data_IF_763340747694
#
_entry.id   IF_763340747694
#
_cell.length_a   1.000
_cell.length_b   1.000
_cell.length_c   1.000
_cell.angle_alpha   90.00
_cell.angle_beta   90.00
_cell.angle_gamma   90.00
#
_symmetry.space_group_name_H-M   'P 1'
#
loop_
_entity.id
_entity.type
_entity.pdbx_description
1 polymer ?
#
# COMPACT_ATOMS: atom_id res chain seq x y z
N UNK A 1 -7.10 6.93 -17.54
CA UNK A 1 -6.22 5.89 -17.38
C UNK A 1 -4.57 5.90 -18.25
N UNK A 2 -4.11 5.93 -17.11
CA UNK A 2 -2.34 5.84 -17.41
C UNK A 2 -1.64 4.07 -17.01
N UNK A 3 -1.07 3.51 -17.45
CA UNK A 3 -0.26 2.70 -17.46
C UNK A 3 1.08 2.95 -16.70
N UNK A 4 1.82 2.16 -15.74
CA UNK A 4 2.97 2.01 -15.31
C UNK A 4 3.17 0.55 -15.16
N UNK A 5 3.87 -0.04 -16.12
CA UNK A 5 3.95 -1.85 -16.00
C UNK A 5 2.60 -2.28 -16.08
N UNK A 6 2.58 -2.99 -15.07
CA UNK A 6 1.10 -3.51 -14.62
C UNK A 6 0.17 -3.13 -13.70
N UNK A 7 0.84 -1.49 -13.12
CA UNK A 7 -0.59 -1.25 -12.48
C UNK A 7 -0.91 -0.25 -13.48
N UNK A 8 -2.59 -0.03 -13.12
CA UNK A 8 -3.37 1.23 -13.84
C UNK A 8 -3.63 2.27 -12.91
N UNK A 9 -3.89 3.35 -13.27
CA UNK A 9 -3.85 4.60 -12.37
C UNK A 9 -4.99 5.39 -13.43
N UNK A 10 -6.28 5.74 -12.79
CA UNK A 10 -6.97 6.89 -13.36
C UNK A 10 -7.39 7.76 -12.46
N UNK A 11 -7.77 9.01 -12.19
CA UNK A 11 -8.95 9.35 -11.73
C UNK A 11 -9.99 9.22 -11.86
N UNK A 12 -11.05 9.33 -10.54
CA UNK A 12 -12.55 8.43 -10.55
C UNK A 12 -13.16 10.16 -9.82
N UNK A 13 -14.52 10.31 -10.66
CA UNK A 13 -14.79 11.41 -10.07
C UNK A 13 -14.18 13.02 -10.03
N UNK A 14 -14.00 13.41 -8.91
CA UNK A 14 -13.33 14.93 -8.64
C UNK A 14 -12.82 14.46 -7.97
N UNK A 15 -12.52 13.62 -6.31
CA UNK A 15 -11.72 13.74 -5.39
C UNK A 15 -10.58 12.40 -5.29
N UNK A 16 -11.19 11.34 -6.53
CA UNK A 16 -10.65 10.02 -5.92
C UNK A 16 -9.11 9.49 -6.87
N UNK A 17 -8.54 8.72 -6.86
CA UNK A 17 -7.26 8.45 -7.87
C UNK A 17 -7.49 6.42 -7.61
N UNK A 18 -7.78 6.08 -8.59
CA UNK A 18 -7.78 4.57 -8.61
C UNK A 18 -6.93 3.49 -9.04
N UNK A 19 -6.12 3.04 -7.99
CA UNK A 19 -5.29 2.08 -8.73
C UNK A 19 -5.17 0.70 -8.31
N UNK A 20 -4.95 0.10 -9.57
CA UNK A 20 -5.74 -1.25 -10.07
C UNK A 20 -3.97 -2.25 -10.35
N UNK A 21 -4.43 -3.52 -9.76
CA UNK A 21 -3.49 -4.24 -9.92
C UNK A 21 -3.82 -5.71 -9.66
N UNK A 22 -3.44 -6.58 -10.62
CA UNK A 22 -3.58 -8.15 -10.57
C UNK A 22 -2.04 -9.03 -10.36
N UNK A 23 -2.84 -9.46 -9.09
CA UNK A 23 -1.50 -10.46 -8.45
C UNK A 23 -1.93 -11.55 -8.74
N UNK A 24 -0.81 -12.50 -8.85
CA UNK A 24 -1.20 -14.00 -9.39
C UNK A 24 -0.63 -14.79 -7.96
N UNK A 25 -1.60 -14.73 -7.07
CA UNK A 25 -1.64 -14.92 -5.52
C UNK A 25 -3.16 -15.29 -5.26
N UNK A 26 -3.94 -16.17 -4.13
CA UNK A 26 -4.77 -15.91 -3.80
C UNK A 26 -4.97 -14.91 -2.83
N UNK A 27 -6.39 -14.28 -2.65
CA UNK A 27 -6.08 -12.99 -2.07
C UNK A 27 -6.15 -13.25 -0.40
N UNK A 28 -6.53 -13.91 -0.13
CA UNK A 28 -5.94 -14.60 1.52
C UNK A 28 -4.11 -14.54 1.45
N UNK A 29 -3.91 -14.17 0.58
CA UNK A 29 -2.43 -14.37 0.47
C UNK A 29 -1.34 -13.34 0.52
N UNK A 30 -2.11 -12.55 -0.74
CA UNK A 30 -2.27 -11.18 -1.11
C UNK A 30 -2.45 -10.33 0.31
N UNK A 31 -3.92 -10.61 0.94
CA UNK A 31 -3.79 -9.64 2.00
C UNK A 31 -2.79 -9.65 3.36
N UNK A 32 -2.37 -11.22 3.19
CA UNK A 32 -1.21 -11.29 4.43
C UNK A 32 -0.14 -10.28 4.10
N UNK A 33 0.43 -10.67 3.04
CA UNK A 33 1.35 -9.45 2.58
C UNK A 33 1.03 -8.45 2.94
N UNK A 34 0.16 -7.49 2.70
CA UNK A 34 -0.01 -6.03 2.66
C UNK A 34 -0.31 -5.65 4.06
N UNK A 35 -0.54 -6.67 5.09
CA UNK A 35 -0.88 -6.31 6.53
C UNK A 35 -0.02 -7.03 7.59
N UNK A 36 1.49 -8.00 6.99
CA UNK A 36 2.46 -8.49 7.56
C UNK A 36 3.42 -7.32 7.96
N UNK A 37 4.04 -6.65 8.72
CA UNK A 37 5.04 -5.72 9.15
C UNK A 37 6.38 -6.00 8.60
N UNK A 38 6.96 -7.40 8.93
CA UNK A 38 7.85 -8.42 8.59
C UNK A 38 8.21 -8.29 6.51
N UNK A 39 7.05 -8.34 5.89
CA UNK A 39 6.82 -8.03 4.44
C UNK A 39 6.57 -6.64 3.76
N UNK A 40 5.57 -5.87 4.47
CA UNK A 40 5.73 -4.63 4.19
C UNK A 40 6.61 -3.75 4.15
N UNK A 41 7.50 -4.00 4.86
CA UNK A 41 8.82 -3.30 5.19
C UNK A 41 9.89 -3.16 3.66
N UNK A 42 9.53 -4.48 3.35
CA UNK A 42 10.19 -5.17 2.28
C UNK A 42 9.80 -4.82 0.82
N UNK A 43 8.67 -4.43 0.79
CA UNK A 43 7.56 -3.59 -0.29
C UNK A 43 7.48 -2.52 -0.52
N UNK A 44 6.76 -1.90 0.31
CA UNK A 44 6.50 -0.53 0.25
C UNK A 44 7.47 0.33 0.63
N UNK A 45 7.90 0.85 -0.91
CA UNK A 45 8.46 2.32 -0.52
C UNK A 45 10.49 1.76 -0.60
N UNK A 46 10.55 0.61 -0.74
CA UNK A 46 11.71 0.00 -0.29
C UNK A 46 12.34 -0.01 -1.81
N UNK A 47 12.45 0.96 -2.48
CA UNK A 47 13.51 1.01 -3.79
C UNK A 47 14.07 2.32 -3.90
N UNK A 48 15.08 2.34 -5.22
CA UNK A 48 16.08 3.54 -5.20
C UNK A 48 16.22 4.33 -3.87
N UNK A 49 17.35 3.36 -2.90
CA UNK A 49 17.77 3.66 -1.70
C UNK A 49 17.25 3.51 -1.10
N UNK A 50 15.68 3.98 -1.19
CA UNK A 50 14.99 3.73 0.08
C UNK A 50 14.87 2.78 0.99
N UNK A 51 14.97 3.15 2.58
CA UNK A 51 14.61 1.97 3.24
C UNK A 51 13.30 2.19 4.18
N UNK A 52 12.81 1.40 5.01
CA UNK A 52 11.58 1.64 5.63
C UNK A 52 12.02 0.98 6.92
N UNK A 53 12.35 1.87 8.14
CA UNK A 53 13.32 1.99 9.20
C UNK A 53 12.12 1.24 10.38
N UNK A 54 11.03 1.94 10.18
CA UNK A 54 9.76 1.80 11.09
C UNK A 54 8.71 1.26 9.90
N UNK A 55 7.99 0.58 11.27
CA UNK A 55 6.86 -0.20 10.59
C UNK A 55 6.13 -0.99 11.58
N UNK A 56 4.85 -0.47 11.56
CA UNK A 56 3.65 -0.72 12.89
C UNK A 56 2.51 -0.46 12.04
N UNK A 57 2.03 -1.74 12.19
CA UNK A 57 0.49 -2.22 12.08
C UNK A 57 -0.06 -2.73 13.07
N UNK A 58 -1.15 -2.28 13.39
CA UNK A 58 -2.28 -2.83 14.80
C UNK A 58 -3.46 -3.02 13.30
N UNK A 59 -3.53 -4.53 12.86
CA UNK A 59 -4.57 -4.62 12.19
C UNK A 59 -5.58 -4.86 12.63
N UNK A 60 -6.57 -4.00 12.90
CA UNK A 60 -8.15 -3.65 13.69
C UNK A 60 -8.31 -2.24 13.56
N UNK A 61 -9.62 -2.20 13.43
CA UNK A 61 -10.61 -1.25 13.71
C UNK A 61 -10.31 -0.02 14.67
N UNK A 62 -9.95 1.38 14.31
CA UNK A 62 -9.21 1.95 15.25
C UNK A 62 -7.64 1.75 15.44
N UNK A 63 -7.07 0.91 14.88
CA UNK A 63 -5.38 0.26 14.90
C UNK A 63 -4.80 1.63 14.35
N UNK A 64 -3.41 1.73 14.30
CA UNK A 64 -2.87 2.81 14.30
C UNK A 64 -1.83 2.01 12.83
N UNK A 65 -0.85 2.54 12.32
CA UNK A 65 -0.15 2.32 11.13
C UNK A 65 0.82 3.59 11.32
N UNK A 66 2.06 2.90 11.33
CA UNK A 66 3.13 3.55 11.40
C UNK A 66 4.03 3.30 10.41
N UNK A 67 5.01 4.11 9.49
CA UNK A 67 5.79 4.15 8.34
C UNK A 67 6.92 4.79 8.51
N UNK A 68 7.88 4.54 8.45
CA UNK A 68 9.24 5.62 8.60
C UNK A 68 10.21 5.17 7.66
N UNK A 69 10.78 5.63 6.43
CA UNK A 69 11.41 5.46 5.61
C UNK A 69 12.89 6.57 5.54
N UNK A 70 13.83 5.98 5.59
CA UNK A 70 14.96 6.64 5.34
C UNK A 70 15.68 6.78 3.75
N UNK A 71 15.99 7.65 3.22
CA UNK A 71 16.50 7.90 1.92
C UNK A 71 17.67 7.96 1.86
N UNK A 72 18.83 7.48 0.38
CA UNK A 72 19.67 7.44 0.29
C UNK A 72 20.93 8.59 0.80
N UNK A 73 20.05 9.90 0.72
CA UNK A 73 20.87 11.23 0.79
C UNK A 73 20.18 11.46 2.30
N UNK A 74 20.09 10.90 3.00
CA UNK A 74 19.73 11.32 4.26
C UNK A 74 18.30 11.96 4.90
N UNK A 75 17.22 11.37 3.75
CA UNK A 75 16.04 12.07 3.84
C UNK A 75 15.58 11.45 4.96
N UNK A 76 14.21 11.91 5.17
CA UNK A 76 13.57 10.83 6.43
C UNK A 76 12.08 11.39 6.14
N UNK A 77 11.13 10.31 5.73
CA UNK A 77 9.76 10.50 5.35
C UNK A 77 9.07 9.02 6.22
N UNK A 78 8.22 9.96 6.92
CA UNK A 78 6.91 9.24 7.86
C UNK A 78 5.38 9.63 7.19
N UNK A 79 5.19 8.19 7.44
CA UNK A 79 3.20 8.21 7.41
C UNK A 79 2.85 7.17 8.02
N UNK A 80 1.55 7.98 8.83
CA UNK A 80 0.72 7.45 9.60
C UNK A 80 -0.71 7.40 9.20
N UNK A 81 -1.42 6.20 9.76
CA UNK A 81 -2.94 6.22 9.26
C UNK A 81 -3.44 5.55 11.09
N UNK A 82 -4.64 5.62 10.84
CA UNK A 82 -5.81 4.85 11.55
C UNK A 82 -6.55 4.21 10.90
N UNK A 83 -6.98 2.93 11.49
CA UNK A 83 -7.43 1.80 10.24
C UNK A 83 -9.31 2.53 10.50
N UNK A 84 -10.21 2.24 9.58
CA UNK A 84 -11.40 2.32 9.69
C UNK A 84 -12.63 1.37 9.67
N UNK A 85 -12.00 0.25 8.68
CA UNK A 85 -12.43 -0.95 8.03
C UNK A 85 -11.55 -1.83 8.56
N UNK A 86 -11.41 -3.03 8.47
CA UNK A 86 -10.40 -4.03 8.82
C UNK A 86 -11.53 -5.51 8.28
N UNK A 87 -11.99 -5.70 7.27
CA UNK A 87 -12.42 -7.09 6.61
C UNK A 87 -11.82 -8.36 6.07
N UNK A 88 -10.83 -8.72 6.74
CA UNK A 88 -9.64 -9.85 6.04
C UNK A 88 -10.47 -11.01 5.19
N UNK A 89 -10.33 -11.34 4.12
CA UNK A 89 -9.03 -11.19 3.45
C UNK A 89 -9.66 -10.24 2.47
N UNK A 90 -10.78 -9.27 2.42
CA UNK A 90 -11.74 -8.89 1.59
C UNK A 90 -11.34 -7.28 1.59
N UNK A 91 -10.93 -6.26 2.58
CA UNK A 91 -11.40 -4.66 2.44
C UNK A 91 -10.41 -4.32 3.30
N UNK A 92 -9.76 -3.12 3.55
CA UNK A 92 -8.78 -2.42 4.89
C UNK A 92 -9.24 -0.73 4.32
N UNK A 93 -9.49 -0.42 4.90
CA UNK A 93 -9.64 1.67 5.06
C UNK A 93 -9.11 2.20 6.24
N UNK A 94 -8.75 2.99 5.97
CA UNK A 94 -7.51 4.01 6.47
C UNK A 94 -7.36 5.20 6.67
N UNK A 95 -7.18 6.02 7.00
CA UNK A 95 -7.21 7.60 7.36
C UNK A 95 -5.67 8.15 7.40
N UNK A 96 -4.90 8.56 6.69
CA UNK A 96 -3.48 8.76 6.37
C UNK A 96 -3.08 10.44 6.43
N UNK A 97 -2.04 10.59 6.31
CA UNK A 97 -1.39 11.87 6.65
C UNK A 97 0.72 11.38 6.81
N UNK A 98 0.94 12.51 6.21
CA UNK A 98 2.32 12.30 6.28
C UNK A 98 3.03 13.11 6.54
N UNK A 99 4.32 12.44 7.69
CA UNK A 99 4.49 13.65 8.58
C UNK A 99 4.90 15.46 8.58
N UNK A 100 5.58 15.50 7.33
CA UNK A 100 5.41 16.86 6.54
C UNK A 100 4.47 16.28 5.39
N UNK A 101 3.47 17.03 5.27
CA UNK A 101 2.30 16.77 4.33
C UNK A 101 2.99 17.85 3.15
N UNK A 102 2.66 16.98 1.80
CA UNK A 102 3.14 17.76 0.62
C UNK A 102 2.24 18.61 0.02
N UNK A 103 1.20 17.77 0.53
CA UNK A 103 -0.46 18.08 -0.21
C UNK A 103 -1.35 18.66 1.35
N UNK A 104 -2.29 19.06 0.54
CA UNK A 104 -3.01 19.69 1.14
C UNK A 104 -4.10 18.43 2.10
N UNK A 105 -4.44 18.99 3.19
CA UNK A 105 -5.20 17.47 4.18
C UNK A 105 -4.69 16.32 3.99
N UNK A 106 -5.49 15.28 4.45
CA UNK A 106 -5.40 13.92 4.44
C UNK A 106 -5.51 13.21 2.97
N UNK A 107 -5.65 12.26 3.44
CA UNK A 107 -6.36 10.98 2.47
C UNK A 107 -7.00 10.22 3.00
N UNK A 108 -7.89 9.54 2.78
CA UNK A 108 -8.33 8.15 2.93
C UNK A 108 -8.39 7.33 1.59
N UNK A 109 -7.64 6.05 2.28
CA UNK A 109 -7.44 4.88 1.54
C UNK A 109 -8.24 3.57 1.56
N UNK A 110 -8.98 3.35 0.80
CA UNK A 110 -9.89 1.63 0.67
C UNK A 110 -9.06 1.01 -0.32
N UNK A 111 -8.69 -0.33 0.74
CA UNK A 111 -7.70 -1.28 -0.33
C UNK A 111 -9.09 -2.23 -0.54
N UNK A 112 -9.70 -2.32 -1.85
CA UNK A 112 -10.05 -4.48 -1.89
C UNK A 112 -9.72 -5.07 -2.47
N UNK A 113 -9.44 -6.42 -2.16
CA UNK A 113 -8.55 -7.43 -2.61
C UNK A 113 -10.11 -8.34 -3.16
N UNK A 114 -10.43 -8.92 -4.57
CA UNK A 114 -11.32 -9.21 -5.14
C UNK A 114 -10.97 -10.58 -5.82
N UNK A 115 -11.56 -12.00 -5.59
CA UNK A 115 -10.77 -12.74 -6.26
C UNK A 115 -11.27 -13.00 -7.63
N UNK A 116 -9.92 -13.32 -8.38
CA UNK A 116 -10.50 -13.95 -9.85
C UNK A 116 -9.40 -15.06 -10.26
N UNK A 117 -10.26 -15.84 -9.99
CA UNK A 117 -10.05 -17.73 -10.18
C UNK A 117 -8.85 -17.49 -8.53
N UNK A 118 -7.64 -18.46 -9.31
CA UNK A 118 -6.67 -18.33 -8.87
C UNK A 118 -5.65 -16.94 -7.96
N UNK A 119 -6.35 -15.37 -8.77
CA UNK A 119 -5.49 -14.85 -8.89
C UNK A 119 -6.31 -13.46 -8.01
N UNK A 120 -5.33 -12.26 -7.63
CA UNK A 120 -6.27 -11.33 -6.85
C UNK A 120 -5.92 -10.29 -7.51
N UNK A 121 -7.54 -9.42 -7.85
CA UNK A 121 -7.76 -7.73 -8.02
C UNK A 121 -7.72 -7.06 -6.72
N UNK A 122 -6.40 -6.70 -6.69
CA UNK A 122 -6.29 -5.37 -5.89
C UNK A 122 -6.85 -4.29 -6.53
N UNK A 123 -7.50 -3.31 -5.29
CA UNK A 123 -8.18 -1.87 -6.14
C UNK A 123 -7.54 -0.92 -4.72
N UNK A 124 -7.13 -0.01 -5.09
CA UNK A 124 -7.27 1.09 -3.94
C UNK A 124 -7.17 2.16 -4.15
N UNK A 125 -8.87 2.61 -3.83
CA UNK A 125 -9.21 3.97 -3.81
C UNK A 125 -8.54 5.15 -2.45
N UNK A 126 -8.02 6.13 -3.36
CA UNK A 126 -7.14 7.10 -2.37
C UNK A 126 -8.14 8.44 -2.67
N UNK A 127 -8.67 8.96 -1.64
CA UNK A 127 -9.55 10.04 -1.66
C UNK A 127 -8.66 11.10 -0.91
N UNK A 128 -9.03 12.63 -1.53
CA UNK A 128 -8.82 13.67 -1.24
C UNK A 128 -9.97 14.83 -0.83
N UNK A 129 -9.15 15.68 -0.26
CA UNK A 129 -10.02 16.53 0.51
C UNK A 129 -10.63 17.72 -1.00
N UNK A 130 -10.16 17.85 -1.78
CA UNK A 130 -10.13 18.65 -3.08
C UNK A 130 -9.82 17.84 -4.31
N UNK A 131 -10.58 18.44 -5.19
CA UNK A 131 -10.04 17.97 -6.74
C UNK A 131 -8.75 18.80 -7.30
N UNK A 132 -8.73 19.66 -6.52
CA UNK A 132 -7.19 20.51 -6.75
C UNK A 132 -5.56 19.58 -6.19
N UNK A 133 -6.42 18.90 -5.12
CA UNK A 133 -5.21 18.07 -4.34
C UNK A 133 -4.87 17.04 -4.88
N UNK A 134 -6.22 16.55 -5.49
CA UNK A 134 -6.35 15.12 -6.07
C UNK A 134 -5.64 15.11 -7.28
N UNK A 135 -6.11 16.14 -8.24
CA UNK A 135 -4.58 16.13 -9.65
C UNK A 135 -3.24 16.74 -8.87
N UNK A 136 -3.10 16.98 -8.15
CA UNK A 136 -1.73 17.34 -7.70
C UNK A 136 -1.04 16.36 -7.26
N UNK A 137 -1.74 15.85 -6.54
CA UNK A 137 -1.16 14.11 -6.29
C UNK A 137 -0.95 12.77 -7.65
N UNK A 138 -2.23 13.16 -8.86
CA UNK A 138 -2.31 12.61 -9.59
C UNK A 138 -0.91 12.89 -10.69
N UNK A 139 -0.75 13.74 -10.39
CA UNK A 139 0.51 14.51 -11.25
C UNK A 139 1.71 14.40 -10.67
N UNK A 140 1.88 13.92 -9.38
CA UNK A 140 3.39 13.57 -8.78
C UNK A 140 3.54 11.94 -8.90
N UNK A 141 5.21 11.90 -8.87
CA UNK A 141 5.83 10.83 -9.18
C UNK A 141 5.29 9.56 -8.07
N UNK A 142 4.20 9.41 -6.97
CA UNK A 142 3.24 9.03 -6.66
C UNK A 142 3.27 7.68 -7.20
N UNK A 143 2.44 7.83 -8.86
CA UNK A 143 2.22 6.18 -9.12
C UNK A 143 3.09 5.65 -9.88
N UNK A 144 4.37 6.38 -10.42
CA UNK A 144 5.63 5.41 -10.19
C UNK A 144 5.85 4.74 -8.74
N UNK A 145 6.36 4.96 -7.72
CA UNK A 145 6.50 5.34 -6.48
C UNK A 145 5.92 3.96 -6.06
N UNK A 146 4.32 3.95 -6.51
CA UNK A 146 3.03 2.35 -6.47
C UNK A 146 3.79 1.51 -7.06
N UNK A 147 3.66 1.71 -8.11
CA UNK A 147 4.25 0.50 -9.22
C UNK A 147 5.36 0.19 -8.49
N UNK A 148 6.38 0.52 -8.71
CA UNK A 148 7.71 0.10 -8.23
C UNK A 148 7.06 -0.75 -6.80
N UNK A 149 6.75 -0.34 -5.82
CA UNK A 149 6.50 -0.90 -4.70
C UNK A 149 5.84 -2.31 -5.20
N UNK A 150 4.55 -1.86 -5.80
CA UNK A 150 3.70 -3.65 -6.29
C UNK A 150 4.86 -4.01 -7.14
N UNK A 151 5.65 -3.87 -7.60
CA UNK A 151 6.69 -4.92 -8.09
C UNK A 151 6.96 -6.03 -7.17
N UNK A 152 7.54 -5.31 -6.50
CA UNK A 152 8.32 -5.48 -4.92
C UNK A 152 7.71 -6.77 -4.42
N UNK A 153 6.00 -6.45 -4.08
CA UNK A 153 4.69 -7.13 -3.49
C UNK A 153 5.43 -8.67 -4.67
N UNK A 154 5.05 -8.57 -5.60
CA UNK A 154 4.86 -9.55 -6.53
C UNK A 154 5.66 -10.40 -7.12
N UNK A 155 7.34 -10.34 -6.52
CA UNK A 155 8.28 -10.47 -6.50
C UNK A 155 8.06 -11.43 -5.06
N UNK A 156 7.66 -10.74 -3.97
CA UNK A 156 7.57 -11.44 -2.35
C UNK A 156 6.52 -12.88 -2.92
N UNK A 157 5.17 -12.67 -3.58
CA UNK A 157 4.40 -13.25 -3.94
C UNK A 157 4.95 -14.44 -4.77
N UNK A 158 5.99 -14.35 -5.33
CA UNK A 158 6.56 -15.57 -6.32
C UNK A 158 7.23 -16.28 -5.13
N UNK A 159 7.78 -16.45 -4.23
CA UNK A 159 7.97 -17.73 -2.81
C UNK A 159 6.71 -18.20 -2.52
N UNK A 160 6.96 -19.56 -1.97
CA UNK A 160 6.01 -19.83 -1.72
C UNK A 160 5.48 -19.65 -0.17
N UNK A 161 4.16 -19.34 -0.14
CA UNK A 161 3.84 -18.91 0.78
C UNK A 161 3.94 -19.53 2.30
N UNK A 162 4.19 -20.98 2.35
CA UNK A 162 4.85 -21.26 3.23
C UNK A 162 6.11 -21.07 4.26
N UNK A 163 6.95 -20.34 2.76
CA UNK A 163 8.35 -19.76 3.42
C UNK A 163 7.93 -18.38 4.36
N UNK A 164 6.86 -17.88 4.21
CA UNK A 164 6.91 -16.67 5.03
C UNK A 164 5.64 -16.63 6.04
N UNK A 165 4.39 -17.08 5.76
CA UNK A 165 3.01 -17.12 6.37
C UNK A 165 3.86 -18.52 7.33
N UNK A 166 4.63 -19.73 7.44
CA UNK A 166 4.56 -20.35 8.72
C UNK A 166 5.95 -19.80 9.62
N UNK A 167 6.81 -18.59 8.85
CA UNK A 167 7.60 -18.17 9.79
C UNK A 167 7.25 -17.15 11.37
N UNK A 168 6.32 -16.95 11.57
CA UNK A 168 5.99 -17.15 13.14
C UNK A 168 6.16 -18.05 14.11
N UNK A 169 5.44 -19.25 13.44
CA UNK A 169 5.14 -20.75 14.20
C UNK A 169 6.58 -20.62 14.84
N UNK A 170 8.07 -20.43 14.38
CA UNK A 170 8.84 -20.95 14.50
C UNK A 170 9.44 -19.64 15.47
N UNK A 171 9.57 -18.35 15.54
CA UNK A 171 9.68 -18.05 16.52
C UNK A 171 9.43 -17.91 18.22
N UNK A 172 10.28 -18.19 19.32
CA UNK A 172 10.23 -19.08 20.39
C UNK A 172 9.84 -17.61 21.48
#
# INVERSE_FOLDING_TARGET
>A
MREFGKLKVAGDGDREIVLTRIFDAPREVVFEAYVRPELVQHWLGAFGGWEMVVCVIEPKVGGTWRFVWNGPKGERMGWRGVCREFDPPARIASVNSFDEPWFRGGEVGTVTFSELGSKTLLTATLEYDSPEVRDEVLASPMAQGMAASYDKLAEILEAPAERWMDAEAGVP
#
